data_IF_987453251654
#
_entry.id   IF_987453251654
#
_cell.length_a   1.000
_cell.length_b   1.000
_cell.length_c   1.000
_cell.angle_alpha   90.00
_cell.angle_beta   90.00
_cell.angle_gamma   90.00
#
_symmetry.space_group_name_H-M   'P 1'
#
loop_
_entity.id
_entity.type
_entity.pdbx_description
1 polymer ?
#
# COMPACT_ATOMS: atom_id res chain seq x y z
N UNK A 1 13.67 -17.06 -12.19
CA UNK A 1 13.38 -15.56 -11.79
C UNK A 1 14.28 -15.13 -11.80
N UNK A 2 15.09 -14.12 -12.72
CA UNK A 2 16.05 -13.66 -12.35
C UNK A 2 16.17 -12.42 -11.63
N UNK A 3 17.33 -12.13 -10.62
CA UNK A 3 17.33 -10.97 -9.88
C UNK A 3 16.65 -9.66 -10.35
N UNK A 4 16.80 -9.59 -11.48
CA UNK A 4 16.80 -8.33 -12.31
C UNK A 4 14.98 -7.94 -12.31
N UNK A 5 14.01 -8.86 -12.25
CA UNK A 5 12.56 -8.72 -12.44
C UNK A 5 12.43 -8.27 -11.08
N UNK A 6 12.94 -8.89 -10.02
CA UNK A 6 12.40 -8.59 -8.70
C UNK A 6 12.59 -7.16 -8.15
N UNK A 7 13.78 -6.76 -8.54
CA UNK A 7 14.16 -5.51 -8.27
C UNK A 7 13.50 -4.41 -8.66
N UNK A 8 13.07 -4.91 -10.63
CA UNK A 8 12.25 -3.68 -10.87
C UNK A 8 10.82 -4.03 -9.84
N UNK A 9 9.90 -4.76 -10.20
CA UNK A 9 8.93 -5.22 -9.55
C UNK A 9 8.86 -3.91 -7.91
N UNK A 10 10.05 -4.12 -7.10
CA UNK A 10 10.28 -2.95 -5.81
C UNK A 10 10.64 -1.47 -6.28
N UNK A 11 11.80 -1.47 -7.20
CA UNK A 11 11.53 -0.34 -7.31
C UNK A 11 10.24 0.55 -7.83
N UNK A 12 9.15 0.01 -8.49
CA UNK A 12 8.01 0.51 -8.76
C UNK A 12 7.39 0.48 -7.95
N UNK A 13 7.14 -0.42 -6.85
CA UNK A 13 6.38 -0.30 -5.37
C UNK A 13 6.73 0.52 -4.56
N UNK A 14 7.96 0.91 -4.45
CA UNK A 14 8.24 1.91 -3.17
C UNK A 14 8.10 3.26 -4.52
N UNK A 15 8.25 3.44 -5.71
CA UNK A 15 7.88 5.56 -6.35
C UNK A 15 6.16 4.74 -6.13
N UNK A 16 5.22 3.99 -5.82
CA UNK A 16 3.97 4.29 -5.97
C UNK A 16 3.89 4.83 -4.35
N UNK A 17 4.62 4.33 -3.40
CA UNK A 17 4.45 4.19 -2.02
C UNK A 17 4.49 5.71 -1.75
N UNK A 18 5.37 6.74 -2.61
CA UNK A 18 5.67 8.15 -1.92
C UNK A 18 4.60 8.72 -2.89
N UNK A 19 3.76 8.26 -3.38
CA UNK A 19 2.53 8.60 -4.13
C UNK A 19 1.21 8.49 -3.44
N UNK A 20 0.20 9.42 -3.63
CA UNK A 20 -1.16 9.39 -3.43
C UNK A 20 -1.31 8.10 -3.75
N UNK A 21 -2.68 6.55 -3.26
CA UNK A 21 -2.86 5.82 -3.96
C UNK A 21 -3.92 6.14 -5.32
N UNK A 22 -4.31 7.44 -5.57
CA UNK A 22 -5.16 7.98 -6.44
C UNK A 22 -4.02 7.92 -7.76
N UNK A 23 -2.61 8.03 -7.90
CA UNK A 23 -2.29 8.09 -8.54
C UNK A 23 -1.47 6.62 -9.15
N UNK A 24 -1.45 5.67 -8.84
CA UNK A 24 -0.96 4.53 -8.70
C UNK A 24 -1.18 3.75 -9.79
N UNK A 25 -2.21 3.98 -10.45
CA UNK A 25 -2.70 3.32 -11.66
C UNK A 25 -2.08 4.02 -12.75
N UNK A 26 -1.74 5.19 -13.01
CA UNK A 26 -1.32 6.19 -13.70
C UNK A 26 0.42 5.64 -13.72
N UNK A 27 0.90 5.53 -12.88
CA UNK A 27 2.84 5.30 -12.73
C UNK A 27 3.01 4.31 -13.21
N UNK A 28 1.76 2.74 -13.14
CA UNK A 28 1.85 1.30 -12.97
C UNK A 28 1.38 1.76 -14.84
N UNK A 29 0.93 2.58 -15.27
CA UNK A 29 0.26 2.48 -16.48
C UNK A 29 1.70 2.76 -17.59
N UNK A 30 2.24 4.56 -17.20
CA UNK A 30 3.55 4.42 -17.51
C UNK A 30 4.22 4.04 -17.61
N UNK A 31 4.96 3.03 -16.67
CA UNK A 31 6.07 2.01 -16.14
C UNK A 31 6.04 0.92 -16.61
N UNK A 32 4.80 0.54 -16.34
CA UNK A 32 4.53 -1.06 -17.00
C UNK A 32 4.50 -1.17 -18.58
N UNK A 33 3.78 0.12 -19.04
CA UNK A 33 3.38 -0.02 -20.35
C UNK A 33 2.63 -0.94 -20.59
N UNK A 34 2.51 -1.98 -21.63
CA UNK A 34 2.57 -3.62 -22.23
C UNK A 34 2.61 -4.38 -20.97
N UNK A 35 3.27 -4.78 -20.80
CA UNK A 35 3.36 -5.33 -19.39
C UNK A 35 2.51 -5.54 -18.36
N UNK A 36 1.38 -5.82 -18.93
CA UNK A 36 0.19 -6.27 -18.13
C UNK A 36 0.41 -7.14 -16.94
N UNK A 37 1.39 -8.27 -16.69
CA UNK A 37 1.81 -9.04 -15.95
C UNK A 37 2.18 -8.98 -14.89
N UNK A 38 3.37 -7.71 -15.34
CA UNK A 38 4.30 -6.99 -14.04
C UNK A 38 3.20 -5.74 -13.51
N UNK A 39 2.11 -5.56 -14.32
CA UNK A 39 1.63 -4.32 -13.79
C UNK A 39 0.40 -5.01 -12.57
N UNK A 40 0.00 -6.41 -12.72
CA UNK A 40 -1.09 -6.78 -12.14
C UNK A 40 -0.10 -7.27 -10.96
N UNK A 41 0.75 -7.64 -10.95
CA UNK A 41 2.21 -8.45 -9.86
C UNK A 41 1.77 -6.91 -8.59
N UNK A 42 2.68 -6.23 -9.11
CA UNK A 42 2.85 -4.84 -8.53
C UNK A 42 1.25 -4.30 -7.90
N UNK A 43 0.22 -4.20 -8.50
CA UNK A 43 -1.09 -3.45 -8.11
C UNK A 43 -1.71 -4.73 -7.03
N UNK A 44 -1.58 -6.11 -6.72
CA UNK A 44 -1.59 -7.09 -5.63
C UNK A 44 -0.92 -6.67 -4.76
N UNK A 45 0.82 -6.31 -5.04
CA UNK A 45 1.53 -5.27 -3.89
C UNK A 45 1.07 -4.43 -2.88
N UNK A 46 0.59 -3.64 -3.43
CA UNK A 46 0.08 -2.59 -3.71
C UNK A 46 -1.59 -1.97 -2.39
N UNK A 47 -2.47 -2.81 -2.93
CA UNK A 47 -3.64 -3.65 -2.46
C UNK A 47 -3.56 -4.41 -1.22
N UNK A 48 -2.38 -5.49 -1.15
CA UNK A 48 -2.69 -5.95 0.14
C UNK A 48 -1.80 -4.77 1.01
N UNK A 49 -0.70 -3.84 1.07
CA UNK A 49 -0.50 -2.96 1.71
C UNK A 49 -1.41 -2.22 2.19
N UNK A 50 -2.31 -1.47 1.39
CA UNK A 50 -3.71 -0.66 1.73
C UNK A 50 -4.28 -1.37 2.57
N UNK A 51 -4.45 -2.61 2.54
CA UNK A 51 -5.30 -3.04 3.06
C UNK A 51 -4.54 -3.96 5.02
N UNK A 52 -3.92 -4.04 4.77
CA UNK A 52 -2.87 -4.11 5.62
C UNK A 52 -2.61 -2.50 6.35
N UNK A 53 -2.54 -1.69 6.45
CA UNK A 53 -2.41 -0.13 7.05
C UNK A 53 -3.80 0.35 7.16
N UNK A 54 -4.59 0.18 6.60
CA UNK A 54 -6.30 0.26 6.32
C UNK A 54 -6.70 -0.41 7.82
N UNK A 55 -6.24 -1.59 8.44
CA UNK A 55 -6.65 -2.08 9.84
C UNK A 55 -5.88 -1.41 10.56
N UNK A 56 -4.62 -1.20 10.96
CA UNK A 56 -4.16 -0.19 11.66
C UNK A 56 -4.30 1.02 12.04
N UNK A 57 -5.05 1.51 11.13
CA UNK A 57 -5.40 2.83 11.35
C UNK A 57 -6.86 2.98 11.55
N UNK A 58 -7.73 1.90 11.35
CA UNK A 58 -8.77 1.65 11.91
C UNK A 58 -8.79 0.59 13.83
N UNK A 59 -8.26 0.42 14.06
CA UNK A 59 -7.73 -0.28 15.39
C UNK A 59 -7.31 0.71 16.92
N UNK A 60 -6.75 1.58 15.97
CA UNK A 60 -6.42 2.62 17.30
C UNK A 60 -7.47 3.86 17.68
N UNK A 61 -8.51 3.92 16.88
CA UNK A 61 -9.54 4.88 17.63
C UNK A 61 -10.76 4.30 18.02
N UNK A 62 -10.50 3.08 19.57
CA UNK A 62 -11.11 1.99 19.85
C UNK A 62 -10.60 1.82 21.30
N UNK A 63 -9.47 2.91 21.52
CA UNK A 63 -8.65 2.63 22.71
C UNK A 63 -8.89 4.09 23.40
N UNK A 64 -9.20 4.74 23.46
CA UNK A 64 -9.28 6.87 23.52
C UNK A 64 -10.78 6.59 24.18
N UNK A 65 -11.63 6.25 25.31
CA UNK A 65 -12.52 6.70 26.18
C UNK A 65 -12.80 5.53 27.33
N UNK A 66 -12.09 6.12 29.03
CA UNK A 66 -12.42 7.39 29.50
C UNK A 66 -11.75 6.76 30.82
N UNK A 67 -10.40 7.81 31.19
CA UNK A 67 -10.13 7.56 32.22
C UNK A 67 -11.07 8.35 33.78
N UNK A 68 -12.43 8.90 33.40
CA UNK A 68 -12.73 9.56 34.36
C UNK A 68 -14.41 9.25 34.77
N UNK A 69 -14.33 7.78 35.91
CA UNK A 69 -15.38 7.59 36.59
C UNK A 69 -15.31 7.25 38.03
N UNK A 70 -14.00 7.23 38.83
CA UNK A 70 -14.72 6.72 40.26
C UNK A 70 -13.85 7.33 41.07
N UNK A 71 -14.60 8.76 42.08
CA UNK A 71 -14.97 9.60 42.64
C UNK A 71 -15.98 10.25 42.93
N UNK A 72 -16.62 10.52 43.75
CA UNK A 72 -15.95 10.72 45.32
C UNK A 72 -16.47 9.11 46.51
#
# INVERSE_FOLDING_TARGET
MTGSELARKQALFQRCLDRPAEEWDAILDDACGEDTVLRDHVRRMLDRHRDTHAEESGFMRLQGSDPERIGP
#
